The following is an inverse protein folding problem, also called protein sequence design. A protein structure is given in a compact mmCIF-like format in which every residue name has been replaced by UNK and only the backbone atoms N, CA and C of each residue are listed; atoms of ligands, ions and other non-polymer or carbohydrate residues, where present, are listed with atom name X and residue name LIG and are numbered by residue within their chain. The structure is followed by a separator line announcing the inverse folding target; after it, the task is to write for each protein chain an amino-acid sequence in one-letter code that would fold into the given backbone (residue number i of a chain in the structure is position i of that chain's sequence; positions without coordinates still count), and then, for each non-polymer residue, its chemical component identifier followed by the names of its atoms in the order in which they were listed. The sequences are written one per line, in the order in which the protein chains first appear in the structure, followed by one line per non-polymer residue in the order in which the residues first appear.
data_IF_448445535559
#
_entry.id   IF_448445535559
#
_cell.length_a   1.000
_cell.length_b   1.000
_cell.length_c   1.000
_cell.angle_alpha   90.00
_cell.angle_beta   90.00
_cell.angle_gamma   90.00
#
_symmetry.space_group_name_H-M   'P 1'
#
loop_
_entity.id
_entity.type
_entity.pdbx_description
1 polymer ?
#
# COMPACT_ATOMS: atom_id res chain seq x y z
N UNK A 1 0.47 14.43 -14.66
CA UNK A 1 -0.46 14.80 -13.37
C UNK A 1 -0.72 14.35 -12.50
N UNK A 2 0.12 14.55 -11.08
CA UNK A 2 -0.30 13.73 -9.95
C UNK A 2 -1.16 14.49 -9.23
N UNK A 3 -1.89 13.88 -8.23
CA UNK A 3 -3.11 14.40 -7.23
C UNK A 3 -2.78 14.95 -6.86
N UNK A 4 -4.20 15.91 -6.88
CA UNK A 4 -4.00 17.34 -6.35
C UNK A 4 -3.76 17.05 -4.60
N UNK A 5 -3.76 18.01 -3.82
CA UNK A 5 -3.05 18.39 -2.61
C UNK A 5 -4.70 17.63 -1.77
N UNK A 6 -5.77 18.33 -1.95
CA UNK A 6 -6.50 17.98 -1.18
C UNK A 6 -7.10 15.98 -1.33
N UNK A 7 -7.20 15.29 -2.52
CA UNK A 7 -6.91 14.03 -2.73
C UNK A 7 -5.77 13.29 -2.08
N UNK A 8 -4.99 13.97 -1.87
CA UNK A 8 -3.58 13.62 -1.03
C UNK A 8 -3.94 13.53 0.43
N UNK A 9 -4.53 14.55 0.75
CA UNK A 9 -5.47 14.48 2.62
C UNK A 9 -6.20 13.54 2.56
N UNK A 10 -6.96 13.89 1.68
CA UNK A 10 -8.20 12.31 1.86
C UNK A 10 -7.48 11.13 1.87
N UNK A 11 -6.47 10.43 0.84
CA UNK A 11 -6.03 9.42 0.55
C UNK A 11 -5.25 9.21 1.56
N UNK A 12 -4.60 10.00 2.56
CA UNK A 12 -4.14 9.73 3.86
C UNK A 12 -4.98 9.27 5.26
N UNK A 13 -6.45 9.84 5.21
CA UNK A 13 -7.13 9.79 5.64
C UNK A 13 -8.34 8.55 5.73
N UNK A 14 -8.25 8.22 4.73
CA UNK A 14 -9.19 6.71 4.53
C UNK A 14 -7.84 5.59 4.74
N UNK A 15 -6.96 5.88 4.33
CA UNK A 15 -5.80 4.72 4.80
C UNK A 15 -5.38 4.59 6.03
N UNK A 16 -5.73 5.77 7.16
CA UNK A 16 -5.46 6.11 8.32
C UNK A 16 -6.84 5.43 9.36
N UNK A 17 -7.72 5.32 8.50
CA UNK A 17 -9.24 4.80 8.94
C UNK A 17 -9.44 3.20 8.56
N UNK A 18 -8.48 3.06 7.61
CA UNK A 18 -8.36 1.43 7.32
C UNK A 18 -8.07 0.69 8.48
N UNK A 19 -6.47 1.52 8.80
CA UNK A 19 -5.80 0.94 9.77
C UNK A 19 -6.34 0.62 11.07
N UNK A 20 -6.91 1.80 11.42
CA UNK A 20 -7.69 1.44 12.94
C UNK A 20 -8.72 0.49 12.58
N UNK A 21 -9.80 0.45 11.43
CA UNK A 21 -10.38 -0.72 10.82
C UNK A 21 -9.88 -1.94 11.03
N UNK A 22 -8.81 -2.25 10.49
CA UNK A 22 -8.21 -3.44 10.34
C UNK A 22 -6.87 -4.14 11.46
N UNK A 23 -7.11 -3.09 13.03
CA UNK A 23 -6.13 -3.06 14.39
C UNK A 23 -4.94 -3.14 13.74
N UNK A 24 -4.28 -2.18 12.96
CA UNK A 24 -2.89 -1.79 13.16
C UNK A 24 -2.17 -2.87 11.97
N UNK A 25 -1.56 -2.16 11.47
CA UNK A 25 -0.13 -2.83 10.09
C UNK A 25 -0.19 -3.74 10.00
N UNK A 26 0.35 -4.50 11.33
CA UNK A 26 0.77 -5.79 11.60
C UNK A 26 -0.89 -6.43 10.93
N UNK A 27 -1.64 -6.45 11.17
CA UNK A 27 -2.78 -7.49 10.88
C UNK A 27 -3.00 -7.13 9.12
N UNK A 28 -2.90 -6.03 8.55
CA UNK A 28 -3.04 -5.73 7.38
C UNK A 28 -1.70 -6.61 6.40
N UNK A 29 -0.29 -6.47 6.91
CA UNK A 29 0.78 -6.82 6.73
C UNK A 29 0.58 -8.42 6.22
N UNK A 30 0.38 -9.09 7.45
CA UNK A 30 -0.23 -10.63 7.19
C UNK A 30 -1.23 -10.86 6.63
N UNK A 31 -2.37 -10.45 6.45
CA UNK A 31 -3.46 -10.35 5.68
C UNK A 31 -2.81 -10.38 3.92
N UNK A 32 -2.54 -9.55 3.78
CA UNK A 32 -1.96 -8.81 2.23
C UNK A 32 -1.01 -9.74 1.78
N UNK A 33 0.13 -10.05 2.33
CA UNK A 33 1.69 -11.02 2.31
C UNK A 33 1.67 -11.89 2.63
N UNK A 34 2.12 -13.07 1.55
CA UNK A 34 2.40 -14.35 2.38
C UNK A 34 3.53 -14.26 3.36
N UNK A 35 3.03 -14.94 4.38
CA UNK A 35 4.21 -14.51 5.47
C UNK A 35 4.96 -15.86 6.08
N UNK A 36 6.58 -15.98 6.08
CA UNK A 36 6.92 -16.86 6.81
C UNK A 36 7.17 -17.37 7.83
N UNK A 37 7.43 -18.16 8.50
CA UNK A 37 8.08 -18.41 9.83
C UNK A 37 8.47 -17.74 10.52
N UNK A 38 8.11 -16.90 11.79
CA UNK A 38 9.41 -15.95 12.10
C UNK A 38 9.43 -14.85 11.58
N UNK A 39 8.51 -14.67 10.42
CA UNK A 39 8.71 -12.86 9.97
C UNK A 39 7.83 -12.32 10.82
N UNK A 40 8.94 -11.21 10.96
CA UNK A 40 8.33 -9.97 11.86
C UNK A 40 8.13 -8.66 10.87
N UNK A 41 7.09 -7.79 10.56
CA UNK A 41 7.43 -6.48 10.74
C UNK A 41 7.88 -5.44 11.50
N UNK A 42 8.99 -4.74 10.32
CA UNK A 42 10.15 -3.95 11.57
C UNK A 42 9.32 -2.28 11.17
N UNK A 43 8.89 -2.24 10.22
CA UNK A 43 8.85 -0.58 10.08
C UNK A 43 7.95 -0.29 9.00
N UNK A 44 6.71 0.44 9.16
CA UNK A 44 6.50 0.65 8.06
C UNK A 44 5.82 2.55 7.57
N UNK A 45 5.88 2.55 5.89
CA UNK A 45 6.16 4.21 5.53
C UNK A 45 5.01 4.32 4.64
N UNK A 46 4.58 5.18 5.04
CA UNK A 46 3.42 5.82 3.72
C UNK A 46 4.42 6.82 2.81
N UNK A 47 3.87 5.96 1.60
CA UNK A 47 4.76 6.42 0.53
C UNK A 47 3.94 7.02 -0.77
N UNK A 48 5.32 7.14 -1.37
CA UNK A 48 4.40 7.00 -2.95
C UNK A 48 5.53 5.84 -3.89
N UNK A 49 4.97 5.13 -4.60
CA UNK A 49 5.75 4.37 -5.32
C UNK A 49 5.82 5.12 -6.87
N UNK A 50 7.22 5.51 -7.54
CA UNK A 50 7.02 6.24 -8.59
C UNK A 50 6.99 5.17 -9.84
N UNK A 51 6.03 4.94 -10.29
CA UNK A 51 5.93 4.44 -11.78
C UNK A 51 6.08 4.71 -13.00
N UNK A 52 6.39 4.10 -14.50
CA UNK A 52 6.23 4.99 -15.31
C UNK A 52 5.09 5.49 -15.96
N UNK A 53 3.97 4.98 -15.37
CA UNK A 53 2.46 5.70 -15.66
C UNK A 53 2.53 7.07 -14.84
N UNK A 54 2.51 7.14 -13.41
CA UNK A 54 2.42 7.44 -12.97
C UNK A 54 2.47 7.20 -10.89
N UNK A 55 3.35 8.10 -10.23
CA UNK A 55 2.88 8.07 -8.64
C UNK A 55 1.96 7.06 -8.36
N UNK A 56 1.69 6.43 -7.36
CA UNK A 56 1.10 5.18 -6.66
C UNK A 56 0.98 5.49 -5.18
N UNK A 57 0.29 5.98 -4.61
CA UNK A 57 0.06 6.06 -3.10
C UNK A 57 -0.06 4.58 -2.37
N UNK A 58 0.87 4.45 -1.24
CA UNK A 58 0.76 3.32 -0.63
C UNK A 58 1.39 2.95 0.48
N UNK A 59 1.51 2.04 1.36
CA UNK A 59 2.63 1.69 2.19
C UNK A 59 3.85 0.93 1.93
N UNK A 60 4.60 1.05 2.19
CA UNK A 60 5.89 0.19 2.08
C UNK A 60 6.04 -0.39 4.01
N UNK A 61 6.26 -2.26 3.49
CA UNK A 61 6.12 -2.97 4.72
C UNK A 61 8.03 -3.11 4.50
N UNK A 62 8.63 -3.26 5.59
CA UNK A 62 9.82 -3.70 5.88
C UNK A 62 9.92 -4.24 7.43
N UNK A 63 9.98 -6.05 6.36
CA UNK A 63 10.36 -6.74 7.51
C UNK A 63 11.62 -7.42 7.96
N UNK A 64 11.49 -8.54 8.96
CA UNK A 64 12.64 -9.35 8.89
C UNK A 64 13.19 -9.97 7.49
N UNK A 65 12.64 -10.17 6.73
CA UNK A 65 12.61 -11.14 5.09
C UNK A 65 12.11 -10.18 3.96
N UNK A 66 11.46 -9.23 4.04
CA UNK A 66 11.33 -8.63 2.82
C UNK A 66 10.69 -7.06 3.02
N UNK A 67 10.66 -6.44 1.82
CA UNK A 67 9.93 -5.10 1.48
C UNK A 67 8.78 -5.26 0.51
N UNK A 68 7.58 -5.24 1.36
CA UNK A 68 6.43 -5.13 0.54
C UNK A 68 6.05 -4.14 0.41
N UNK A 69 5.17 -3.77 -0.74
CA UNK A 69 4.34 -2.68 -1.03
C UNK A 69 2.84 -2.91 -1.30
N UNK A 70 1.79 -1.94 -0.64
CA UNK A 70 0.50 -2.26 -0.98
C UNK A 70 0.36 -0.77 -1.63
N UNK A 71 -0.71 -0.77 -2.54
CA UNK A 71 -1.22 0.39 -2.89
C UNK A 71 -2.32 0.49 -1.53
N UNK A 72 -2.85 1.99 -1.70
CA UNK A 72 -4.42 2.26 -0.72
C UNK A 72 -5.22 2.04 -1.85
N UNK A 73 -5.31 2.24 -2.62
CA UNK A 73 -6.78 1.48 -3.43
C UNK A 73 -6.37 0.56 -4.42
N UNK A 74 -7.38 -0.89 -5.57
CA UNK A 74 -6.79 -1.19 -6.19
C UNK A 74 -6.26 0.08 -7.39
N UNK A 75 -5.51 -0.92 -8.44
CA UNK A 75 -4.48 -0.39 -9.42
C UNK A 75 -5.45 -0.76 -10.52
N UNK A 76 -5.91 -0.44 -11.79
CA UNK A 76 -6.73 -0.85 -12.87
C UNK A 76 -5.13 -1.18 -13.79
N UNK A 77 -5.04 -2.07 -14.25
CA UNK A 77 -4.53 -2.16 -15.26
C UNK A 77 -4.63 -3.05 -16.26
N UNK A 78 -3.72 -2.84 -17.86
CA UNK A 78 -4.40 -3.54 -19.14
C UNK A 78 -3.75 -4.94 -18.69
N UNK A 79 -4.16 -6.19 -19.58
CA UNK A 79 -3.76 -7.38 -19.85
C UNK A 79 -4.14 -7.67 -21.11
N UNK A 80 -3.11 -6.86 -22.36
CA UNK A 80 -3.06 -6.73 -23.39
C UNK A 80 -3.85 -5.69 -23.67
N UNK A 81 -4.89 -5.87 -24.57
CA UNK A 81 -6.38 -5.13 -25.12
C UNK A 81 -7.59 -5.13 -24.14
N UNK A 82 -7.20 -5.80 -23.08
CA UNK A 82 -8.53 -5.49 -22.16
C UNK A 82 -7.63 -5.04 -20.51
N UNK A 83 -8.90 -3.65 -20.19
CA UNK A 83 -8.71 -3.42 -18.77
C UNK A 83 -9.47 -4.03 -17.56
N UNK A 84 -8.90 -4.15 -16.74
CA UNK A 84 -8.89 -4.85 -15.59
C UNK A 84 -9.35 -4.32 -14.13
#
# INVERSE_FOLDING_TARGET
MGPSFVDVVVGRITQGTKVLAERGYEKIFRQTFEIVPEEQLLKTYACYLSTSARPVMGVLYLSTTKLAFCSDNPLSYQVGDQTQ
#
